data_IF_470158579391
#
_entry.id   IF_470158579391
#
_cell.length_a   1.000
_cell.length_b   1.000
_cell.length_c   1.000
_cell.angle_alpha   90.00
_cell.angle_beta   90.00
_cell.angle_gamma   90.00
#
_symmetry.space_group_name_H-M   'P 1'
#
loop_
_entity.id
_entity.type
_entity.pdbx_description
1 polymer ?
#
# COMPACT_ATOMS: atom_id res chain seq x y z
N UNK A 1 -23.02 -11.93 -6.93
CA UNK A 1 -23.08 -12.45 -5.69
C UNK A 1 -23.13 -11.51 -4.84
N UNK A 2 -23.32 -10.05 -4.36
CA UNK A 2 -22.50 -8.98 -3.63
C UNK A 2 -22.55 -9.40 -2.34
N UNK A 3 -21.28 -8.93 -1.89
CA UNK A 3 -20.74 -10.24 -0.38
C UNK A 3 -21.50 -8.65 0.61
N UNK A 4 -21.96 -8.76 1.13
CA UNK A 4 -22.98 -7.63 2.17
C UNK A 4 -21.66 -6.62 2.71
N UNK A 5 -21.35 -5.62 1.98
CA UNK A 5 -20.57 -4.46 2.58
C UNK A 5 -21.41 -4.17 4.49
N UNK A 6 -20.35 -4.20 5.70
CA UNK A 6 -20.64 -3.94 6.69
C UNK A 6 -21.02 -2.59 6.57
N UNK A 7 -21.96 -2.06 6.42
CA UNK A 7 -22.56 -0.66 6.33
C UNK A 7 -22.66 -0.29 8.11
N UNK A 8 -22.34 0.74 8.84
CA UNK A 8 -22.12 0.95 9.77
C UNK A 8 -23.85 2.07 9.61
N UNK A 9 -23.81 1.27 10.95
CA UNK A 9 -25.41 2.03 11.34
C UNK A 9 -24.58 3.89 11.08
N UNK A 10 -25.46 4.88 10.79
CA UNK A 10 -25.34 5.99 10.37
C UNK A 10 -25.83 7.02 11.94
N UNK A 11 -24.49 6.63 12.78
CA UNK A 11 -24.45 7.19 14.07
C UNK A 11 -23.71 7.92 14.47
N UNK A 12 -22.71 8.81 13.39
CA UNK A 12 -21.66 9.51 13.85
C UNK A 12 -22.24 10.52 14.94
N UNK A 13 -22.30 10.40 16.08
CA UNK A 13 -22.54 11.67 16.77
C UNK A 13 -22.03 13.02 16.55
N UNK A 14 -22.42 13.78 16.02
CA UNK A 14 -21.99 15.27 15.74
C UNK A 14 -21.49 15.11 16.92
N UNK A 15 -19.79 15.57 16.88
CA UNK A 15 -19.19 16.69 18.05
C UNK A 15 -17.69 17.29 17.14
N UNK A 16 -17.51 18.27 17.31
CA UNK A 16 -16.69 19.53 16.51
C UNK A 16 -15.46 18.50 15.79
N UNK A 17 -15.64 18.78 14.46
CA UNK A 17 -14.25 19.52 13.53
C UNK A 17 -13.06 17.78 13.77
N UNK A 18 -13.38 16.85 13.87
CA UNK A 18 -12.44 15.67 13.72
C UNK A 18 -12.47 15.44 12.14
N UNK A 19 -10.80 15.68 11.45
CA UNK A 19 -10.50 15.57 10.10
C UNK A 19 -10.88 14.14 9.91
N UNK A 20 -11.30 14.06 9.05
CA UNK A 20 -11.50 12.71 7.90
C UNK A 20 -10.79 11.81 7.63
N UNK A 21 -9.57 11.84 8.43
CA UNK A 21 -8.19 11.05 8.19
C UNK A 21 -6.99 11.39 9.26
N UNK A 22 -6.42 10.68 9.56
CA UNK A 22 -5.12 11.37 10.58
C UNK A 22 -3.58 11.35 9.69
N UNK A 23 -3.02 12.04 10.20
CA UNK A 23 -1.36 12.45 9.99
C UNK A 23 -0.27 11.85 10.82
N UNK A 24 0.23 11.09 10.26
CA UNK A 24 1.42 10.60 11.54
C UNK A 24 2.32 10.69 10.68
N UNK A 25 3.54 10.57 11.40
CA UNK A 25 4.99 10.62 11.05
C UNK A 25 6.02 9.77 11.68
N UNK A 26 5.85 8.68 10.58
CA UNK A 26 6.49 7.74 10.45
C UNK A 26 8.08 7.54 10.09
N UNK A 27 8.43 7.32 11.01
CA UNK A 27 10.43 7.37 11.47
C UNK A 27 11.23 5.87 11.14
N UNK A 28 12.05 5.92 9.59
CA UNK A 28 12.27 4.42 9.29
C UNK A 28 13.55 4.87 8.50
N UNK A 29 14.57 4.54 8.97
CA UNK A 29 15.79 4.59 8.66
C UNK A 29 16.50 6.26 8.16
N UNK A 30 16.29 6.72 9.87
CA UNK A 30 16.42 8.06 9.11
C UNK A 30 15.70 9.38 8.18
N UNK A 31 15.17 8.52 7.46
CA UNK A 31 13.82 9.51 6.82
C UNK A 31 12.34 9.64 7.64
N UNK A 32 11.49 10.69 7.62
CA UNK A 32 10.55 11.13 8.17
C UNK A 32 9.76 10.93 6.61
N UNK A 33 8.65 9.99 6.78
CA UNK A 33 7.52 9.32 6.05
C UNK A 33 6.36 10.09 6.04
N UNK A 34 5.74 10.77 5.47
CA UNK A 34 4.25 11.60 6.03
C UNK A 34 4.04 10.82 5.57
N UNK A 35 2.59 10.24 6.45
CA UNK A 35 1.72 9.19 6.44
C UNK A 35 0.43 9.69 6.53
N UNK A 36 -0.78 9.48 5.89
CA UNK A 36 -2.27 9.59 5.49
C UNK A 36 -3.30 8.71 6.07
N UNK A 37 -3.54 8.29 6.76
CA UNK A 37 -4.54 6.78 6.94
C UNK A 37 -6.18 7.24 6.81
N UNK A 38 -6.54 7.47 5.96
CA UNK A 38 -8.43 7.76 5.30
C UNK A 38 -8.83 7.02 5.42
N UNK A 39 -10.40 6.81 5.00
CA UNK A 39 -11.35 6.04 5.12
C UNK A 39 -12.93 7.30 3.90
N UNK A 40 -11.51 8.47 3.63
CA UNK A 40 -12.66 9.62 2.74
C UNK A 40 -12.11 9.36 1.70
N UNK A 41 -13.37 8.96 0.91
CA UNK A 41 -12.89 9.64 -0.89
C UNK A 41 -12.11 10.82 -1.63
N UNK A 42 -12.72 11.77 -0.62
CA UNK A 42 -12.01 13.32 -0.61
C UNK A 42 -10.87 13.47 -0.54
N UNK A 43 -10.40 12.59 0.58
CA UNK A 43 -8.90 12.80 0.96
C UNK A 43 -8.24 12.20 0.14
N UNK A 44 -8.29 10.90 -0.63
CA UNK A 44 -7.63 10.51 -1.35
C UNK A 44 -7.39 10.82 -2.62
N UNK A 45 -8.79 11.78 -3.32
CA UNK A 45 -8.69 12.38 -4.27
C UNK A 45 -7.80 13.47 -4.18
N UNK A 46 -7.39 14.47 -3.38
CA UNK A 46 -6.72 15.62 -2.62
C UNK A 46 -5.09 14.85 -3.04
N UNK A 47 -5.15 13.94 -2.30
CA UNK A 47 -3.48 13.11 -2.17
C UNK A 47 -3.54 12.39 -3.79
N UNK A 48 -3.94 11.75 -4.59
CA UNK A 48 -4.26 11.38 -5.75
C UNK A 48 -3.84 13.26 -6.38
N UNK A 49 -4.64 14.26 -6.58
CA UNK A 49 -4.05 15.55 -7.33
C UNK A 49 -2.60 16.00 -6.67
N UNK A 50 -2.59 16.13 -5.54
CA UNK A 50 -0.98 16.35 -5.66
C UNK A 50 0.00 15.22 -5.45
N UNK A 51 -0.03 14.43 -5.98
CA UNK A 51 0.93 13.32 -6.60
C UNK A 51 0.84 13.73 -8.12
N UNK A 52 0.03 14.07 -8.43
CA UNK A 52 -0.28 14.39 -10.52
C UNK A 52 0.79 15.48 -10.53
N UNK A 53 0.38 16.58 -9.83
CA UNK A 53 0.55 18.22 -9.58
C UNK A 53 2.05 17.80 -9.34
N UNK A 54 2.72 17.21 -8.59
CA UNK A 54 4.26 17.44 -7.91
C UNK A 54 5.17 16.12 -8.63
N UNK A 55 4.84 15.50 -9.49
CA UNK A 55 6.01 14.21 -9.63
C UNK A 55 5.08 14.19 -11.41
N UNK A 56 6.37 14.19 -12.24
CA UNK A 56 6.43 14.53 -13.69
C UNK A 56 6.32 13.21 -13.96
N UNK A 57 5.44 12.48 -14.78
CA UNK A 57 5.66 11.25 -15.92
C UNK A 57 6.71 11.36 -16.89
N UNK A 58 6.76 9.63 -16.85
CA UNK A 58 6.62 8.40 -15.83
C UNK A 58 7.57 8.68 -14.49
N UNK A 59 6.50 7.85 -13.92
CA UNK A 59 6.93 7.87 -11.95
C UNK A 59 6.42 6.79 -11.28
N UNK A 60 6.64 6.05 -10.76
CA UNK A 60 6.21 5.04 -9.76
C UNK A 60 5.71 5.35 -8.72
N UNK A 61 5.22 4.38 -7.47
CA UNK A 61 4.41 4.01 -6.78
C UNK A 61 4.40 2.66 -6.06
N UNK A 62 5.24 2.42 -4.56
CA UNK A 62 4.62 1.67 -3.92
C UNK A 62 3.68 0.94 -3.45
N UNK A 63 3.12 0.01 -3.94
CA UNK A 63 2.07 -0.51 -3.55
C UNK A 63 2.00 -1.65 -2.58
N UNK A 64 1.07 -1.79 -1.77
CA UNK A 64 1.03 -2.76 -0.88
C UNK A 64 -0.66 -3.22 -0.41
N UNK A 65 -1.05 -3.78 0.08
CA UNK A 65 -2.42 -4.49 0.56
C UNK A 65 -2.71 -5.03 1.90
N UNK A 66 -3.14 -4.74 2.52
CA UNK A 66 -3.89 -5.80 3.99
C UNK A 66 -4.97 -6.15 4.27
N UNK A 67 -5.27 -7.30 4.81
CA UNK A 67 -6.40 -8.29 5.00
C UNK A 67 -6.57 -9.05 5.97
N UNK A 68 -7.46 -9.34 6.82
CA UNK A 68 -7.42 -9.88 8.13
C UNK A 68 -7.32 -11.20 7.54
N UNK A 69 -6.17 -11.95 8.41
CA UNK A 69 -5.63 -13.59 7.64
C UNK A 69 -6.77 -14.82 8.21
N UNK A 70 -6.80 -15.09 7.35
CA UNK A 70 -8.22 -16.68 7.54
C UNK A 70 -7.06 -17.79 8.37
N UNK A 71 -7.99 -18.22 9.12
CA UNK A 71 -7.61 -20.09 9.26
C UNK A 71 -8.20 -20.72 9.22
N UNK A 72 -9.47 -20.24 8.66
CA UNK A 72 -10.17 -21.37 7.88
C UNK A 72 -9.92 -21.72 6.57
N UNK A 73 -9.63 -22.46 5.91
CA UNK A 73 -9.46 -23.15 4.83
C UNK A 73 -10.66 -22.62 3.52
N UNK A 74 -10.68 -22.48 2.30
CA UNK A 74 -12.05 -22.00 1.63
C UNK A 74 -11.99 -20.37 1.94
N UNK A 75 -12.03 -19.78 3.08
CA UNK A 75 -12.61 -18.54 3.65
C UNK A 75 -11.98 -17.05 2.90
N UNK A 76 -12.26 -16.25 2.28
CA UNK A 76 -11.28 -14.89 2.21
C UNK A 76 -12.16 -14.02 2.31
N UNK A 77 -11.02 -13.28 3.70
CA UNK A 77 -11.61 -11.90 3.81
C UNK A 77 -11.24 -10.82 3.18
N UNK A 78 -11.75 -10.23 3.01
CA UNK A 78 -12.08 -8.39 1.81
C UNK A 78 -10.76 -8.18 2.65
N UNK A 79 -10.86 -7.60 1.31
CA UNK A 79 -9.34 -6.30 1.25
C UNK A 79 -9.23 -5.45 2.32
N UNK A 80 -8.78 -5.00 3.35
CA UNK A 80 -8.79 -3.99 4.44
C UNK A 80 -8.08 -2.93 3.83
N UNK A 81 -6.95 -2.88 3.68
CA UNK A 81 -6.11 -1.59 3.49
C UNK A 81 -5.38 -1.37 2.17
N UNK A 82 -5.26 -0.63 1.54
CA UNK A 82 -4.29 -0.07 0.22
C UNK A 82 -3.54 0.98 0.57
N UNK A 83 -2.83 0.53 0.64
CA UNK A 83 -1.33 1.17 0.71
C UNK A 83 -0.61 2.20 -0.40
N UNK A 84 -0.65 3.23 -0.78
CA UNK A 84 0.26 3.95 -1.85
C UNK A 84 1.62 4.71 -1.52
N UNK A 85 2.88 4.55 -1.57
CA UNK A 85 3.68 5.15 -1.08
C UNK A 85 4.81 5.95 -2.51
N UNK A 86 4.69 7.34 -2.58
CA UNK A 86 5.66 7.83 -3.38
C UNK A 86 6.78 8.72 -2.74
N UNK A 87 8.34 9.09 -2.61
CA UNK A 87 9.40 9.23 -1.82
C UNK A 87 8.68 9.07 -0.61
N UNK A 88 8.65 10.37 0.33
CA UNK A 88 8.39 10.64 1.66
C UNK A 88 6.62 10.58 1.85
N UNK A 89 5.98 10.55 0.97
CA UNK A 89 4.56 10.38 0.74
C UNK A 89 3.79 8.90 0.83
N UNK A 90 3.33 8.38 1.98
CA UNK A 90 2.71 7.49 2.23
C UNK A 90 0.87 7.49 2.35
N UNK A 91 0.02 7.36 1.51
CA UNK A 91 -1.16 7.13 2.03
C UNK A 91 -1.99 5.43 2.11
N UNK A 92 -2.33 5.43 3.20
CA UNK A 92 -3.35 4.12 3.74
C UNK A 92 -4.67 4.36 3.35
N UNK A 93 -5.13 3.49 3.01
CA UNK A 93 -6.30 3.77 2.36
C UNK A 93 -7.53 2.76 3.17
N UNK A 94 -7.83 2.85 4.04
CA UNK A 94 -8.83 2.40 5.11
C UNK A 94 -10.15 1.75 3.79
N UNK A 95 -9.93 1.02 2.63
CA UNK A 95 -11.03 0.07 1.87
C UNK A 95 -12.19 -0.30 2.26
N UNK A 96 -12.03 -0.83 3.49
CA UNK A 96 -13.36 -1.06 4.53
C UNK A 96 -14.68 -0.55 5.00
N UNK A 97 -13.75 0.60 4.73
CA UNK A 97 -14.91 1.87 5.34
C UNK A 97 -14.88 3.08 4.54
N UNK A 98 -14.10 2.95 3.54
CA UNK A 98 -14.31 3.53 2.55
C UNK A 98 -15.93 4.31 2.10
N UNK A 99 -16.08 5.33 2.15
CA UNK A 99 -17.57 6.28 2.04
C UNK A 99 -17.95 5.98 0.27
N UNK A 100 -16.87 6.21 -0.36
CA UNK A 100 -17.15 5.94 -1.58
C UNK A 100 -15.39 5.35 -2.33
N UNK A 101 -15.58 4.69 -3.41
CA UNK A 101 -14.19 4.37 -4.25
C UNK A 101 -14.28 5.56 -5.35
N UNK A 102 -13.19 6.27 -5.07
CA UNK A 102 -12.96 7.97 -5.73
C UNK A 102 -12.54 7.55 -7.14
N UNK A 103 -13.25 8.35 -8.06
CA UNK A 103 -12.92 8.01 -9.65
C UNK A 103 -11.39 7.91 -10.21
N UNK A 104 -10.84 9.68 -9.15
CA UNK A 104 -9.33 9.88 -9.27
C UNK A 104 -8.65 8.89 -8.70
N UNK A 105 -9.14 7.76 -8.02
CA UNK A 105 -7.69 6.57 -7.75
C UNK A 105 -8.10 5.57 -8.54
N UNK A 106 -9.67 5.21 -9.17
CA UNK A 106 -9.22 4.96 -10.38
C UNK A 106 -8.32 4.87 -11.41
N UNK A 107 -8.85 6.03 -11.83
CA UNK A 107 -7.88 6.63 -12.65
C UNK A 107 -6.74 6.92 -12.62
N UNK A 108 -6.01 6.72 -11.66
CA UNK A 108 -4.46 6.53 -10.92
C UNK A 108 -3.84 5.27 -11.17
N UNK A 109 -4.52 4.26 -10.77
CA UNK A 109 -4.79 2.72 -10.80
C UNK A 109 -4.38 2.55 -12.40
N UNK A 110 -5.19 2.92 -12.62
CA UNK A 110 -5.43 2.47 -14.77
C UNK A 110 -4.14 3.21 -15.50
N UNK A 111 -3.76 4.28 -14.70
CA UNK A 111 -2.47 4.92 -15.74
C UNK A 111 -1.55 4.07 -16.16
N UNK A 112 -1.20 4.39 -17.86
CA UNK A 112 -0.07 3.01 -17.73
C UNK A 112 1.25 3.95 -17.48
N UNK A 113 1.39 5.14 -17.02
CA UNK A 113 2.24 6.16 -16.93
C UNK A 113 2.70 6.15 -15.43
N UNK A 114 2.11 5.55 -15.00
CA UNK A 114 2.75 4.74 -13.42
C UNK A 114 2.82 3.34 -13.28
N UNK A 115 3.62 3.48 -12.59
CA UNK A 115 4.61 2.40 -12.15
C UNK A 115 4.01 1.39 -10.83
N UNK A 116 3.08 0.66 -10.66
CA UNK A 116 3.27 0.22 -8.72
C UNK A 116 4.35 -0.88 -9.07
N UNK A 117 4.63 -0.73 -7.62
CA UNK A 117 5.88 -1.33 -7.43
C UNK A 117 5.52 -2.16 -5.89
N UNK A 118 6.05 -3.40 -6.18
CA UNK A 118 5.61 -4.08 -4.50
C UNK A 118 6.15 -5.75 -4.68
N UNK A 119 6.05 -6.34 -3.59
CA UNK A 119 6.67 -7.77 -3.32
C UNK A 119 5.18 -8.70 -3.91
N UNK A 120 5.55 -9.73 -4.60
CA UNK A 120 4.11 -10.38 -4.87
C UNK A 120 3.05 -9.50 -5.59
N UNK A 121 3.16 -8.21 -6.01
CA UNK A 121 2.08 -7.01 -5.80
C UNK A 121 0.71 -7.67 -7.06
N UNK A 122 0.95 -8.74 -8.11
CA UNK A 122 0.38 -9.31 -8.80
C UNK A 122 -0.83 -9.95 -7.86
N UNK A 123 -0.84 -10.37 -6.27
CA UNK A 123 -1.63 -10.97 -5.83
C UNK A 123 -2.83 -9.89 -5.14
N UNK A 124 -1.87 -8.91 -4.66
CA UNK A 124 -2.79 -7.40 -4.35
C UNK A 124 -3.81 -7.05 -5.04
N UNK A 125 -2.79 -6.44 -6.41
CA UNK A 125 -4.13 -6.60 -7.90
C UNK A 125 -4.73 -7.28 -8.12
N UNK A 126 -4.87 -8.31 -7.99
CA UNK A 126 -5.79 -9.30 -7.93
C UNK A 126 -7.02 -9.38 -6.92
N UNK A 127 -6.38 -8.80 -5.49
CA UNK A 127 -7.18 -8.94 -4.36
C UNK A 127 -7.80 -7.43 -4.64
N UNK A 128 -7.46 -6.54 -5.09
CA UNK A 128 -8.12 -5.09 -4.93
C UNK A 128 -9.01 -5.02 -6.23
N UNK A 129 -9.17 -5.57 -7.47
CA UNK A 129 -9.90 -5.54 -8.64
C UNK A 129 -11.32 -7.03 -8.24
N UNK A 130 -10.66 -7.83 -7.70
CA UNK A 130 -11.72 -9.21 -7.20
C UNK A 130 -12.86 -8.41 -5.78
N UNK A 131 -12.25 -7.63 -5.09
CA UNK A 131 -12.58 -6.88 -3.77
C UNK A 131 -13.28 -5.53 -4.29
N UNK A 132 -12.88 -4.48 -5.34
CA UNK A 132 -13.26 -3.31 -5.54
C UNK A 132 -13.71 -3.02 -7.10
N UNK A 133 -13.44 -3.84 -7.58
CA UNK A 133 -13.04 -3.58 -9.45
C UNK A 133 -12.18 -2.35 -9.78
N UNK A 134 -10.78 -2.07 -8.75
CA UNK A 134 -10.08 -1.85 -8.78
C UNK A 134 -9.12 -2.34 -10.17
N UNK A 135 -8.75 -1.86 -11.21
CA UNK A 135 -7.65 -2.24 -12.19
C UNK A 135 -6.27 -1.20 -12.03
N UNK A 136 -5.31 -2.04 -11.50
CA UNK A 136 -4.25 -1.77 -11.51
C UNK A 136 -3.41 -1.74 -12.81
N UNK A 137 -3.26 -0.52 -13.91
CA UNK A 137 -2.48 -1.14 -14.88
C UNK A 137 -1.18 -1.86 -15.34
N UNK A 138 -0.36 -1.12 -14.71
CA UNK A 138 0.98 -0.97 -14.90
C UNK A 138 1.75 -1.31 -13.34
N UNK A 139 1.49 -2.97 -12.67
CA UNK A 139 2.13 -3.58 -11.49
C UNK A 139 3.03 -4.50 -12.02
N UNK A 140 4.73 -4.09 -11.05
CA UNK A 140 5.34 -4.50 -11.48
C UNK A 140 6.20 -5.21 -10.13
N UNK A 141 6.28 -6.96 -9.93
CA UNK A 141 7.04 -7.31 -8.69
C UNK A 141 8.39 -7.00 -8.47
N UNK A 142 8.53 -6.43 -7.59
CA UNK A 142 10.05 -5.95 -7.35
C UNK A 142 10.91 -7.03 -7.47
N UNK A 143 10.26 -7.99 -6.86
CA UNK A 143 11.69 -9.71 -6.87
C UNK A 143 11.42 -9.99 -7.88
N UNK A 144 10.83 -10.25 -9.19
CA UNK A 144 11.21 -10.53 -10.58
C UNK A 144 11.82 -9.46 -11.02
N UNK A 145 12.03 -7.77 -11.07
CA UNK A 145 12.53 -7.14 -11.22
C UNK A 145 14.17 -7.25 -10.65
N UNK A 146 14.27 -7.99 -9.45
CA UNK A 146 15.68 -7.97 -8.57
C UNK A 146 16.40 -9.12 -9.83
N UNK A 147 15.37 -10.36 -9.77
CA UNK A 147 16.14 -11.33 -10.44
C UNK A 147 16.04 -11.43 -12.08
N UNK A 148 15.39 -10.23 -13.19
CA UNK A 148 15.92 -9.97 -13.95
C UNK A 148 16.86 -9.25 -14.02
N UNK A 149 17.45 -8.34 -13.18
CA UNK A 149 18.76 -7.85 -12.88
C UNK A 149 19.92 -7.93 -12.58
N UNK A 150 21.06 -7.04 -12.07
CA UNK A 150 22.29 -7.43 -11.77
C UNK A 150 22.31 -7.73 -10.54
N UNK A 151 21.54 -7.76 -9.92
CA UNK A 151 21.34 -8.06 -8.14
C UNK A 151 21.11 -9.94 -8.03
N UNK A 152 20.26 -10.60 -9.26
CA UNK A 152 20.12 -11.52 -9.04
C UNK A 152 20.79 -12.69 -8.48
N UNK A 153 22.29 -12.39 -8.58
CA UNK A 153 23.64 -13.24 -7.87
C UNK A 153 23.27 -13.33 -6.43
N UNK A 154 23.06 -11.69 -6.00
CA UNK A 154 22.43 -11.70 -4.54
C UNK A 154 21.56 -12.82 -4.33
N UNK A 155 20.79 -13.24 -4.77
CA UNK A 155 19.70 -14.33 -4.45
C UNK A 155 19.90 -15.75 -5.12
N UNK A 156 20.58 -15.84 -5.43
CA UNK A 156 20.82 -17.40 -6.19
C UNK A 156 20.73 -18.37 -5.16
N UNK A 157 19.49 -19.32 -6.05
CA UNK A 157 19.16 -20.20 -4.76
C UNK A 157 18.56 -20.06 -3.88
N UNK A 158 17.85 -18.74 -3.40
CA UNK A 158 16.54 -18.52 -2.58
C UNK A 158 15.70 -17.50 -3.37
N UNK A 159 13.93 -17.33 -2.55
CA UNK A 159 13.39 -16.29 -3.12
C UNK A 159 13.36 -15.69 -2.44
N UNK A 160 13.90 -14.30 -2.23
CA UNK A 160 13.52 -13.15 -0.78
C UNK A 160 12.23 -12.69 -0.73
N UNK A 161 12.28 -12.28 0.55
CA UNK A 161 11.19 -11.63 0.94
C UNK A 161 11.54 -10.04 0.45
N UNK A 162 10.58 -9.08 1.13
CA UNK A 162 10.57 -8.24 1.07
C UNK A 162 11.41 -7.43 1.94
N UNK A 163 12.01 -8.01 3.06
CA UNK A 163 12.98 -7.61 4.28
C UNK A 163 14.62 -7.93 3.41
N UNK A 164 14.25 -8.76 2.42
CA UNK A 164 15.58 -9.61 1.81
C UNK A 164 16.25 -8.33 1.23
N UNK A 165 15.37 -7.96 -0.13
CA UNK A 165 15.24 -7.12 -1.21
C UNK A 165 15.70 -6.17 -0.37
N UNK A 166 14.52 -5.56 0.99
CA UNK A 166 15.03 -3.95 1.17
C UNK A 166 16.58 -3.77 1.73
N UNK A 167 17.53 -4.88 2.32
CA UNK A 167 18.04 -4.84 3.04
C UNK A 167 19.57 -5.06 1.59
N UNK A 168 19.51 -5.65 1.05
CA UNK A 168 20.29 -5.80 -0.07
C UNK A 168 20.27 -4.93 -1.25
N UNK A 169 19.07 -4.59 -1.95
CA UNK A 169 18.72 -3.54 -3.02
C UNK A 169 18.54 -1.74 -2.81
N UNK A 170 18.64 -2.16 -1.85
CA UNK A 170 17.93 -0.41 -0.87
C UNK A 170 19.37 0.15 0.48
N UNK A 171 19.77 -1.14 0.90
CA UNK A 171 20.40 -1.06 2.04
C UNK A 171 19.59 -0.85 3.50
N UNK A 172 18.07 -0.84 3.32
CA UNK A 172 17.03 -0.56 4.50
C UNK A 172 17.19 -1.88 5.62
N UNK A 173 17.30 -1.71 6.81
CA UNK A 173 16.83 -2.81 7.54
C UNK A 173 15.85 -2.83 8.02
N UNK A 174 14.94 -3.50 8.07
CA UNK A 174 12.91 -3.40 8.15
C UNK A 174 13.25 -5.08 9.21
N UNK A 175 12.16 -5.03 9.68
CA UNK A 175 11.52 -6.55 10.62
C UNK A 175 9.82 -6.40 10.20
N UNK A 176 9.30 -7.61 10.65
CA UNK A 176 8.00 -7.48 10.24
C UNK A 176 7.70 -8.52 11.28
N UNK A 177 6.85 -7.81 12.42
CA UNK A 177 6.86 -8.63 13.19
C UNK A 177 5.67 -9.78 12.85
N UNK A 178 5.31 -11.17 13.14
CA UNK A 178 4.35 -11.67 13.24
C UNK A 178 3.27 -11.58 13.99
N UNK A 179 2.89 -10.99 15.13
CA UNK A 179 2.05 -10.21 15.50
C UNK A 179 1.44 -8.86 15.12
N UNK A 180 2.05 -8.23 14.49
CA UNK A 180 1.37 -7.14 13.66
C UNK A 180 0.98 -7.85 12.06
N UNK A 181 1.84 -8.75 11.48
CA UNK A 181 1.69 -9.56 9.82
C UNK A 181 -0.01 -10.26 10.28
N UNK A 182 0.07 -10.76 11.27
CA UNK A 182 -1.01 -11.87 11.46
C UNK A 182 -2.49 -11.25 12.39
N UNK A 183 -2.03 -9.34 12.49
CA UNK A 183 -2.89 -8.64 13.24
C UNK A 183 -4.40 -8.47 12.55
N UNK A 184 -5.42 -7.92 13.28
CA UNK A 184 -6.64 -7.41 12.85
C UNK A 184 -7.01 -6.07 12.25
N UNK A 185 -6.72 -6.39 10.75
CA UNK A 185 -6.78 -5.08 9.69
C UNK A 185 -7.79 -4.57 9.22
N UNK A 186 -8.88 -5.65 9.70
CA UNK A 186 -10.45 -5.11 9.42
C UNK A 186 -10.88 -4.03 11.01
N UNK A 187 -9.71 -3.76 11.24
CA UNK A 187 -10.46 -2.52 12.51
C UNK A 187 -10.61 -1.23 12.09
N UNK A 188 -11.26 -0.69 12.68
CA UNK A 188 -11.44 0.73 12.72
C UNK A 188 -10.98 1.80 12.42
N UNK A 189 -10.24 1.43 13.82
CA UNK A 189 -9.32 2.70 14.14
C UNK A 189 -7.86 1.72 13.87
N UNK A 190 -6.76 1.89 13.35
CA UNK A 190 -5.37 1.22 13.28
C UNK A 190 -4.96 1.29 14.71
N UNK A 191 -3.91 0.48 14.73
CA UNK A 191 -2.73 0.91 15.93
C UNK A 191 -1.59 1.59 15.17
N UNK A 192 -1.03 2.42 16.09
CA UNK A 192 0.26 2.80 15.76
C UNK A 192 1.42 1.70 14.89
N UNK A 193 1.72 1.11 15.57
CA UNK A 193 2.42 -0.57 14.93
C UNK A 193 1.80 -0.91 13.58
N UNK A 194 0.88 -1.01 13.49
CA UNK A 194 0.08 -1.26 11.93
C UNK A 194 -0.21 -0.20 10.82
N UNK A 195 -0.01 1.20 11.58
CA UNK A 195 0.06 2.22 10.30
C UNK A 195 1.53 2.43 9.98
N UNK A 196 2.49 2.43 11.10
CA UNK A 196 4.04 2.01 10.70
C UNK A 196 4.36 0.83 9.86
N UNK A 197 3.95 -0.53 9.69
CA UNK A 197 4.20 -1.56 9.30
C UNK A 197 3.54 -1.07 7.81
N UNK A 198 2.00 -0.73 7.68
CA UNK A 198 2.04 -0.92 6.68
C UNK A 198 2.85 0.05 5.83
N UNK A 199 3.14 1.50 6.59
CA UNK A 199 3.65 2.91 5.65
C UNK A 199 5.30 1.99 5.00
N UNK A 200 5.72 1.59 6.27
CA UNK A 200 7.32 0.66 5.55
C UNK A 200 7.55 -0.16 4.54
N UNK A 201 6.04 -0.96 4.70
CA UNK A 201 6.09 -1.47 3.46
C UNK A 201 5.97 -1.12 1.66
N UNK A 202 5.07 -0.53 1.91
CA UNK A 202 4.74 0.47 0.59
C UNK A 202 5.87 1.29 0.62
N UNK A 203 6.81 2.09 1.52
CA UNK A 203 7.67 2.83 0.93
C UNK A 203 8.82 1.85 0.75
N UNK A 204 9.25 0.80 1.57
CA UNK A 204 10.46 0.30 1.08
C UNK A 204 10.24 -0.86 -0.01
N UNK A 205 9.05 -0.79 -0.94
CA UNK A 205 8.68 -1.15 -2.22
C UNK A 205 8.74 -0.39 -2.73
N UNK A 206 8.52 1.22 -2.58
CA UNK A 206 9.34 2.50 -3.45
C UNK A 206 10.64 2.40 -3.55
N UNK A 207 11.26 2.45 -2.59
CA UNK A 207 12.85 2.48 -2.58
C UNK A 207 13.53 1.66 -3.26
N UNK A 208 13.10 0.34 -3.35
CA UNK A 208 14.03 -0.97 -3.82
C UNK A 208 13.56 -0.68 -5.73
N UNK A 209 11.98 -0.15 -5.90
CA UNK A 209 11.70 0.03 -7.10
C UNK A 209 12.59 1.25 -7.67
N UNK A 210 12.51 1.88 -7.36
CA UNK A 210 13.79 3.20 -7.65
C UNK A 210 14.80 3.10 -8.13
N UNK A 211 15.41 1.66 -6.95
CA UNK A 211 17.22 1.23 -7.44
C UNK A 211 17.01 0.13 -8.35
N UNK A 212 15.78 -0.26 -8.41
CA UNK A 212 15.77 -1.20 -10.29
C UNK A 212 15.49 -0.47 -11.47
N UNK A 213 14.50 0.82 -11.33
CA UNK A 213 13.91 0.79 -12.59
C UNK A 213 14.75 2.64 -13.05
N UNK A 214 14.96 3.20 -12.23
CA UNK A 214 16.05 3.90 -12.13
C UNK A 214 17.42 3.41 -12.11
N UNK A 215 18.42 3.63 -13.63
CA UNK A 215 19.67 3.20 -13.38
C UNK A 215 20.16 4.51 -12.82
N UNK A 216 21.11 4.29 -11.68
CA UNK A 216 22.19 5.47 -11.97
C UNK A 216 23.09 5.76 -12.63
#
# INVERSE_FOLDING_TARGET
MDKARKRLPHNRLMNSSSEAFSRHDVKFSGNLIETTVTDSAETVENWVREVRQTYQKPFFVGLDCEWKPNYIRGRCNPLALLQLCIENKCLIIQLLYIDRIPRLLRGFLHDSSITFVGVEVESDVKKLRDSYGLECFNARDVRKLAMDSDWASAFTGRRPGLKDLAFEIAGLSMIKPKKVTMSNWDALVLKENQIEYACIDAYVSYRIGRKLLLKD
#
